data_IF_127274755729
#
_entry.id   IF_127274755729
#
_cell.length_a   1.000
_cell.length_b   1.000
_cell.length_c   1.000
_cell.angle_alpha   90.00
_cell.angle_beta   90.00
_cell.angle_gamma   90.00
#
_symmetry.space_group_name_H-M   'P 1'
#
loop_
_entity.id
_entity.type
_entity.pdbx_description
1 polymer ?
#
# COMPACT_ATOMS: atom_id res chain seq x y z
N UNK A 1 -14.88 7.76 -2.73
CA UNK A 1 -14.01 6.88 -2.97
C UNK A 1 -13.50 6.87 -1.90
N UNK A 2 -12.61 5.50 -1.01
CA UNK A 2 -12.33 5.23 0.20
C UNK A 2 -10.70 5.74 0.03
N UNK A 3 -10.14 5.81 1.55
CA UNK A 3 -8.58 6.28 1.37
C UNK A 3 -8.11 5.71 3.10
N UNK A 4 -7.27 4.69 2.54
CA UNK A 4 -6.49 4.28 3.32
C UNK A 4 -5.19 4.83 3.55
N UNK A 5 -4.20 4.64 5.22
CA UNK A 5 -3.16 5.20 5.13
C UNK A 5 -2.53 3.69 5.90
N UNK A 6 -1.43 3.25 5.54
CA UNK A 6 -0.54 2.00 6.52
C UNK A 6 0.73 2.05 6.42
N UNK A 7 1.10 2.36 8.00
CA UNK A 7 2.55 2.44 8.25
C UNK A 7 3.25 1.20 7.96
N UNK A 8 4.32 1.10 7.15
CA UNK A 8 4.64 -0.50 5.86
C UNK A 8 6.40 0.23 6.48
N UNK A 9 6.96 -1.00 5.84
CA UNK A 9 8.45 -1.52 5.87
C UNK A 9 8.65 -1.37 4.56
N UNK A 10 7.82 -0.36 3.42
CA UNK A 10 8.61 -0.15 2.52
C UNK A 10 9.61 1.23 2.51
N UNK A 11 11.10 0.66 2.20
CA UNK A 11 11.53 1.82 2.96
C UNK A 11 12.70 2.35 1.86
N UNK A 12 12.62 1.40 0.24
CA UNK A 12 13.27 1.41 -0.59
C UNK A 12 12.86 1.59 -1.91
N UNK A 13 13.77 2.45 -2.89
CA UNK A 13 13.07 2.16 -4.26
C UNK A 13 12.80 0.87 -4.96
N UNK A 14 13.59 -0.09 -4.26
CA UNK A 14 13.63 -1.62 -4.93
C UNK A 14 12.06 -2.30 -4.37
N UNK A 15 11.72 -2.02 -3.08
CA UNK A 15 10.84 -1.91 -2.42
C UNK A 15 9.31 -1.71 -2.72
N UNK A 16 9.17 -0.78 -3.50
CA UNK A 16 8.43 0.08 -3.91
C UNK A 16 8.37 -0.23 -5.38
N UNK A 17 8.95 -0.66 -6.08
CA UNK A 17 9.19 -1.33 -7.58
C UNK A 17 8.43 -3.11 -7.51
N UNK A 18 8.45 -3.83 -6.43
CA UNK A 18 8.11 -4.80 -6.05
C UNK A 18 6.91 -4.94 -5.67
N UNK A 19 6.09 -3.78 -4.70
CA UNK A 19 4.43 -3.97 -4.82
C UNK A 19 3.85 -2.81 -5.59
N UNK A 20 4.92 -2.22 -6.64
CA UNK A 20 4.06 -1.34 -7.54
C UNK A 20 2.91 -2.49 -8.40
N UNK A 21 4.07 -4.20 -9.83
CA UNK A 21 2.90 -4.61 -10.07
C UNK A 21 1.93 -5.20 -9.37
N UNK A 22 1.61 -5.18 -8.50
CA UNK A 22 0.79 -5.95 -7.38
C UNK A 22 -0.40 -4.88 -7.17
N UNK A 23 -0.19 -3.62 -7.19
CA UNK A 23 -1.30 -2.62 -6.59
C UNK A 23 -1.73 -2.03 -8.09
N UNK A 24 -0.52 -1.52 -9.13
CA UNK A 24 -1.37 -1.67 -10.62
C UNK A 24 -1.99 -2.88 -11.45
N UNK A 25 -2.15 -4.32 -10.79
CA UNK A 25 -3.03 -5.16 -11.40
C UNK A 25 -3.85 -5.24 -10.84
N UNK A 26 -4.48 -4.92 -9.73
CA UNK A 26 -5.97 -4.67 -8.81
C UNK A 26 -6.90 -4.30 -9.39
N UNK A 27 -7.67 -4.01 -9.90
CA UNK A 27 -8.60 -3.64 -10.81
C UNK A 27 -9.19 -2.54 -9.11
N UNK A 28 -9.62 -3.11 -8.07
CA UNK A 28 -9.98 -2.35 -6.93
C UNK A 28 -9.19 -1.15 -6.52
N UNK A 29 -7.58 -1.20 -6.94
CA UNK A 29 -6.97 -0.01 -6.47
C UNK A 29 -7.23 1.14 -7.41
N UNK A 30 -7.96 2.23 -6.64
CA UNK A 30 -7.71 3.47 -7.90
C UNK A 30 -6.10 4.04 -8.37
N UNK A 31 -5.97 4.63 -6.81
CA UNK A 31 -4.92 5.49 -7.04
C UNK A 31 -3.82 4.55 -5.50
N UNK A 32 -2.44 4.87 -5.68
CA UNK A 32 -1.46 4.62 -4.69
C UNK A 32 -0.27 5.29 -4.54
N UNK A 33 0.49 5.58 -3.11
CA UNK A 33 1.37 6.09 -3.01
C UNK A 33 2.42 5.25 -2.25
N UNK A 34 3.32 5.82 -2.07
CA UNK A 34 4.46 5.24 -1.09
C UNK A 34 5.15 6.99 -0.45
N UNK A 35 5.09 7.22 0.80
CA UNK A 35 5.93 7.95 1.33
C UNK A 35 6.99 7.76 1.71
N UNK A 36 8.02 7.58 0.90
CA UNK A 36 9.35 6.67 1.69
C UNK A 36 10.40 7.73 2.24
N UNK A 37 10.24 9.14 2.41
CA UNK A 37 11.01 10.16 3.39
C UNK A 37 10.09 10.23 4.56
N UNK A 38 8.95 9.85 5.01
CA UNK A 38 8.41 9.60 6.16
C UNK A 38 9.25 8.49 7.01
N UNK A 39 9.75 8.35 7.81
CA UNK A 39 10.20 7.07 9.05
C UNK A 39 9.51 6.23 9.04
N UNK A 40 7.69 6.42 9.00
CA UNK A 40 6.66 5.40 8.80
C UNK A 40 6.94 4.89 7.56
N UNK A 41 6.98 5.39 6.30
CA UNK A 41 7.11 5.00 5.26
C UNK A 41 5.71 4.44 4.83
N UNK A 42 4.62 5.46 5.24
CA UNK A 42 3.28 5.80 4.82
C UNK A 42 2.93 5.46 3.51
N UNK A 43 1.88 4.41 3.47
CA UNK A 43 1.30 4.02 1.86
C UNK A 43 -0.37 4.71 2.21
N UNK A 44 -0.02 5.41 0.92
CA UNK A 44 -1.44 5.75 1.23
C UNK A 44 -2.34 4.95 -0.27
N UNK A 45 -3.71 4.42 -0.02
CA UNK A 45 -4.35 3.92 -1.10
C UNK A 45 -5.45 4.56 -1.26
N UNK A 46 -5.98 4.69 -2.56
CA UNK A 46 -7.65 5.24 -3.04
C UNK A 46 -8.19 4.06 -3.56
N UNK A 47 -9.27 3.69 -2.82
CA UNK A 47 -10.07 2.82 -3.51
C UNK A 47 -11.58 2.85 -3.49
N UNK A 48 -12.25 2.32 -4.57
CA UNK A 48 -13.47 2.91 -4.44
C UNK A 48 -14.64 1.16 -3.29
N UNK A 49 -13.82 0.30 -3.44
CA UNK A 49 -14.69 -0.49 -3.12
C UNK A 49 -13.92 -1.55 -2.38
N UNK A 50 -12.68 -1.54 -2.30
CA UNK A 50 -11.93 -2.77 -1.16
C UNK A 50 -11.81 -2.27 0.25
N UNK A 51 -11.97 -3.44 0.58
CA UNK A 51 -11.81 -3.06 2.53
C UNK A 51 -9.87 -2.73 2.61
N UNK A 52 -9.76 -2.14 3.98
CA UNK A 52 -8.28 -2.03 3.91
C UNK A 52 -7.55 -3.30 4.21
N UNK A 53 -8.50 -4.38 4.60
CA UNK A 53 -8.15 -5.85 4.94
C UNK A 53 -7.29 -6.63 3.61
N UNK A 54 -7.89 -5.57 2.29
CA UNK A 54 -7.46 -6.28 1.18
C UNK A 54 -6.12 -5.99 0.81
N UNK A 55 -5.91 -4.33 1.13
CA UNK A 55 -4.83 -3.73 0.69
C UNK A 55 -4.14 -4.15 1.49
N UNK A 56 -3.91 -4.51 2.41
CA UNK A 56 -2.95 -5.09 3.42
C UNK A 56 -2.44 -6.89 3.70
N UNK A 57 -3.40 -7.40 2.92
CA UNK A 57 -3.05 -8.69 1.97
C UNK A 57 -2.16 -8.33 0.71
N UNK A 58 -2.54 -7.43 0.16
CA UNK A 58 -1.45 -7.45 -0.96
C UNK A 58 -0.12 -7.03 -1.03
N UNK A 59 0.07 -6.17 -0.13
CA UNK A 59 0.99 -5.45 0.94
C UNK A 59 2.08 -7.22 1.71
N UNK A 60 1.03 -7.83 2.15
CA UNK A 60 1.80 -8.82 2.86
C UNK A 60 2.54 -9.96 2.02
N UNK A 61 1.75 -10.37 0.98
CA UNK A 61 1.74 -11.23 -0.15
C UNK A 61 3.13 -10.36 -0.66
N UNK A 62 3.99 -9.07 -1.14
CA UNK A 62 5.15 -9.00 -1.60
C UNK A 62 6.25 -8.93 -0.40
N UNK A 63 5.84 -9.69 0.55
CA UNK A 63 6.91 -9.63 1.72
C UNK A 63 6.99 -8.39 2.52
N UNK A 64 6.22 -7.12 2.90
CA UNK A 64 5.94 -6.29 3.54
C UNK A 64 5.17 -6.56 4.30
N UNK A 65 5.21 -6.02 5.36
CA UNK A 65 4.48 -5.07 6.35
C UNK A 65 3.38 -4.03 6.41
N UNK A 66 2.05 -3.96 6.76
CA UNK A 66 1.11 -3.02 6.44
C UNK A 66 0.87 -3.04 7.49
N UNK A 67 0.71 -1.90 8.40
CA UNK A 67 -0.33 -1.60 9.53
C UNK A 67 -1.27 -0.82 9.57
N UNK A 68 -2.78 -0.73 9.51
CA UNK A 68 -3.34 0.71 9.54
C UNK A 68 -3.30 1.68 10.50
N UNK A 69 -3.49 2.81 9.71
CA UNK A 69 -3.53 3.92 10.64
C UNK A 69 -4.43 4.32 11.10
N UNK A 70 -5.38 3.84 10.67
CA UNK A 70 -7.15 4.31 11.03
C UNK A 70 -8.07 2.87 11.52
#
# INVERSE_FOLDING_TARGET
>A
MKEYQFKTNINCSGCVAKVTPLLNENPGVNDWKVDTGNPDKILTVQTANMEKEDIRAIIERAGFKADSLV
#
